data_IF_179292171003
#
_entry.id   IF_179292171003
#
_cell.length_a   1.000
_cell.length_b   1.000
_cell.length_c   1.000
_cell.angle_alpha   90.00
_cell.angle_beta   90.00
_cell.angle_gamma   90.00
#
_symmetry.space_group_name_H-M   'P 1'
#
loop_
_entity.id
_entity.type
_entity.pdbx_description
1 polymer ?
#
# COMPACT_ATOMS: atom_id res chain seq x y z
N UNK A 1 10.82 8.78 -13.92
CA UNK A 1 10.09 7.66 -12.57
C UNK A 1 10.07 6.29 -13.07
N UNK A 2 10.10 5.11 -12.06
CA UNK A 2 9.69 4.18 -11.99
C UNK A 2 8.20 3.75 -12.18
N UNK A 3 7.71 3.27 -13.21
CA UNK A 3 6.56 2.78 -13.52
C UNK A 3 6.35 1.79 -12.43
N UNK A 4 5.27 1.44 -11.25
CA UNK A 4 4.86 0.40 -10.64
C UNK A 4 3.25 0.19 -10.94
N UNK A 5 2.93 -1.36 -11.06
CA UNK A 5 1.91 -1.76 -11.23
C UNK A 5 1.65 -2.52 -9.51
N UNK A 6 0.34 -1.70 -9.51
CA UNK A 6 0.01 -2.53 -7.92
C UNK A 6 -0.98 -3.35 -7.86
N UNK A 7 -0.93 -4.30 -7.18
CA UNK A 7 -1.65 -5.78 -7.54
C UNK A 7 -2.53 -6.13 -6.02
N UNK A 8 -3.50 -5.74 -5.87
CA UNK A 8 -3.55 -5.37 -4.32
C UNK A 8 -5.01 -6.11 -4.39
N UNK A 9 -5.22 -7.10 -2.96
CA UNK A 9 -6.07 -7.71 -2.64
C UNK A 9 -6.42 -7.68 -1.05
N UNK A 10 -7.49 -8.58 -0.42
CA UNK A 10 -7.37 -8.49 0.80
C UNK A 10 -7.49 -10.03 1.56
N UNK A 11 -7.25 -10.23 2.36
CA UNK A 11 -7.46 -12.00 2.87
C UNK A 11 -8.75 -12.21 3.75
N UNK A 12 -9.39 -11.14 3.87
CA UNK A 12 -10.59 -11.14 5.02
C UNK A 12 -11.95 -10.00 4.98
N UNK A 13 -11.53 -8.67 4.72
CA UNK A 13 -12.87 -7.72 4.43
C UNK A 13 -12.32 -6.55 3.76
N UNK A 14 -13.03 -6.21 3.38
CA UNK A 14 -12.62 -4.94 2.28
C UNK A 14 -11.46 -4.25 2.89
N UNK A 15 -11.03 -3.55 2.74
CA UNK A 15 -9.57 -2.48 3.07
C UNK A 15 -9.88 -1.59 2.21
N UNK A 16 -9.11 -0.10 2.13
CA UNK A 16 -9.19 0.45 1.34
C UNK A 16 -7.09 0.85 1.28
N UNK A 17 -6.67 1.27 0.03
CA UNK A 17 -5.48 1.12 0.42
C UNK A 17 -5.29 2.75 -1.10
N UNK A 18 -4.30 3.63 -0.01
CA UNK A 18 -4.58 5.19 -0.46
C UNK A 18 -3.00 5.44 -0.09
N UNK A 19 -2.48 5.87 -1.03
CA UNK A 19 -1.06 6.53 -0.92
C UNK A 19 -0.99 7.61 -0.89
N UNK A 20 -0.58 8.10 0.64
CA UNK A 20 -0.90 9.91 0.42
C UNK A 20 0.28 10.43 -0.68
N UNK A 21 -0.37 11.57 -1.12
CA UNK A 21 0.32 12.07 -2.15
C UNK A 21 0.67 12.18 -3.82
N UNK A 22 0.14 11.22 -3.97
CA UNK A 22 -0.51 10.37 -5.01
C UNK A 22 -1.61 10.02 -5.61
N UNK A 23 -2.14 9.70 -6.69
CA UNK A 23 -3.15 9.43 -7.07
C UNK A 23 -3.60 7.94 -6.58
N UNK A 24 -2.67 7.20 -6.30
CA UNK A 24 -2.59 5.72 -6.44
C UNK A 24 -3.87 5.51 -4.51
N UNK A 25 -4.94 5.15 -5.39
CA UNK A 25 -6.52 5.31 -4.46
C UNK A 25 -7.16 3.52 -5.33
N UNK A 26 -7.19 2.68 -4.49
CA UNK A 26 -7.61 1.48 -4.45
C UNK A 26 -8.13 0.84 -3.29
N UNK A 27 -9.62 -0.02 -3.98
CA UNK A 27 -10.03 -0.50 -3.04
C UNK A 27 -9.48 -1.96 -3.04
N UNK A 28 -9.20 -2.93 -1.56
CA UNK A 28 -8.51 -4.10 -1.71
C UNK A 28 -10.00 -4.97 -1.11
N UNK A 29 -10.63 -5.63 -1.72
CA UNK A 29 -11.90 -6.83 -2.41
C UNK A 29 -11.05 -8.21 -1.10
N UNK A 30 -11.78 -8.58 -1.02
CA UNK A 30 -11.64 -10.35 -1.12
C UNK A 30 -11.71 -10.74 -2.23
N UNK A 31 -10.96 -11.95 -2.96
CA UNK A 31 -11.65 -12.62 -3.52
C UNK A 31 -11.45 -11.78 -5.45
N UNK A 32 -10.73 -10.07 -5.20
CA UNK A 32 -10.81 -9.75 -6.41
C UNK A 32 -9.22 -9.23 -6.24
N UNK A 33 -8.63 -8.75 -7.70
CA UNK A 33 -7.19 -7.89 -7.51
C UNK A 33 -7.35 -6.80 -8.13
N UNK A 34 -7.32 -5.74 -7.65
CA UNK A 34 -7.46 -4.50 -7.97
C UNK A 34 -5.86 -4.34 -8.60
N UNK A 35 -6.07 -3.57 -9.70
CA UNK A 35 -4.86 -3.12 -10.60
C UNK A 35 -4.93 -1.91 -10.58
N UNK A 36 -3.59 -1.26 -10.72
CA UNK A 36 -3.48 0.34 -10.50
C UNK A 36 -2.17 0.31 -11.24
N UNK A 37 -1.74 1.36 -12.33
CA UNK A 37 -0.46 2.01 -12.45
C UNK A 37 -0.54 3.55 -11.72
N UNK A 38 1.05 3.61 -11.20
CA UNK A 38 1.54 4.80 -11.24
C UNK A 38 2.91 4.95 -11.33
N UNK A 39 3.13 5.69 -11.73
CA UNK A 39 4.69 6.53 -12.18
C UNK A 39 5.35 7.48 -10.49
N UNK A 40 6.73 6.75 -10.15
CA UNK A 40 7.28 7.85 -8.87
C UNK A 40 8.48 8.23 -9.82
N UNK A 41 8.53 9.77 -10.20
CA UNK A 41 9.58 10.60 -10.46
C UNK A 41 10.50 10.66 -9.34
N UNK A 42 10.02 10.63 -7.89
CA UNK A 42 11.09 10.72 -6.94
C UNK A 42 11.70 10.08 -6.37
N UNK A 43 12.84 9.31 -5.84
CA UNK A 43 12.80 8.49 -4.43
C UNK A 43 12.59 9.20 -3.55
N UNK A 44 11.75 8.58 -2.41
CA UNK A 44 11.25 8.98 -1.39
C UNK A 44 10.32 8.03 -0.73
N UNK A 45 9.85 8.29 0.82
CA UNK A 45 8.95 7.62 1.56
C UNK A 45 7.71 8.16 1.78
N UNK A 46 6.55 6.91 1.17
CA UNK A 46 5.17 7.59 0.44
C UNK A 46 4.69 7.05 1.56
N UNK A 47 3.61 7.57 2.81
CA UNK A 47 2.79 6.82 3.88
C UNK A 47 1.90 6.28 2.90
N UNK A 48 1.09 5.00 3.42
CA UNK A 48 0.08 4.54 3.01
C UNK A 48 -1.20 4.75 4.20
N UNK A 49 -2.40 4.83 4.25
CA UNK A 49 -3.11 4.32 4.72
C UNK A 49 -4.28 3.75 4.54
N UNK A 50 -4.98 2.68 5.41
CA UNK A 50 -6.38 2.55 5.39
C UNK A 50 -7.51 3.25 5.51
N UNK A 51 -8.34 3.81 4.28
CA UNK A 51 -9.52 4.52 4.08
C UNK A 51 -10.68 3.95 4.16
N UNK A 52 -10.66 2.69 4.27
CA UNK A 52 -12.01 2.42 4.67
C UNK A 52 -11.83 1.36 5.76
N UNK A 53 -13.45 1.68 6.47
CA UNK A 53 -13.60 1.23 7.71
C UNK A 53 -13.53 -0.34 7.82
N UNK A 54 -12.71 -0.97 8.53
CA UNK A 54 -12.38 -2.92 8.34
C UNK A 54 -12.63 -3.39 9.47
N UNK A 55 -12.84 -2.19 10.64
CA UNK A 55 -13.13 -2.82 12.17
C UNK A 55 -11.33 -2.97 13.08
N UNK A 56 -11.87 -4.12 13.65
CA UNK A 56 -10.65 -4.21 14.85
C UNK A 56 -10.23 -6.02 14.52
N UNK A 57 -9.03 -6.54 14.93
CA UNK A 57 -8.83 -7.83 14.69
C UNK A 57 -8.34 -7.88 16.61
N UNK A 58 -9.53 -9.05 16.86
CA UNK A 58 -9.35 -9.40 18.45
C UNK A 58 -8.34 -10.60 18.65
N UNK A 59 -7.45 -9.65 19.75
CA UNK A 59 -6.25 -10.05 20.71
C UNK A 59 -5.22 -9.47 19.45
N UNK A 60 -5.16 -8.55 18.79
CA UNK A 60 -4.22 -7.85 18.12
C UNK A 60 -4.30 -6.29 18.13
N UNK A 61 -3.22 -5.79 18.73
CA UNK A 61 -2.92 -4.13 18.64
C UNK A 61 -3.60 -3.59 17.12
N UNK A 62 -3.91 -4.37 15.86
CA UNK A 62 -4.70 -4.01 14.72
C UNK A 62 -5.98 -3.64 14.72
N UNK A 63 -5.77 -2.98 14.16
CA UNK A 63 -7.52 -2.26 13.50
C UNK A 63 -7.29 -1.13 12.74
N UNK A 64 -8.71 -0.59 11.88
CA UNK A 64 -8.92 0.22 10.84
C UNK A 64 -7.77 2.01 11.01
N UNK A 65 -7.62 2.06 12.50
CA UNK A 65 -6.94 3.51 12.43
C UNK A 65 -5.75 3.18 12.64
N UNK A 66 -5.02 1.52 13.25
CA UNK A 66 -3.56 1.33 13.32
C UNK A 66 -3.06 1.03 11.89
N UNK A 67 -4.12 0.77 10.97
CA UNK A 67 -3.69 0.00 9.67
C UNK A 67 -3.12 1.60 9.00
N UNK A 68 -1.61 1.87 8.75
CA UNK A 68 -1.32 1.96 7.99
C UNK A 68 0.61 1.71 7.76
N UNK A 69 0.79 2.18 6.54
CA UNK A 69 2.55 1.75 6.45
C UNK A 69 3.44 2.89 5.42
N UNK A 70 4.40 2.08 5.08
CA UNK A 70 5.09 3.22 4.15
C UNK A 70 5.56 1.85 2.54
N UNK A 71 5.68 3.08 1.50
CA UNK A 71 6.04 2.52 0.05
C UNK A 71 7.18 3.36 0.62
N UNK A 72 8.14 2.73 0.07
CA UNK A 72 9.76 3.20 -0.07
C UNK A 72 10.15 3.26 -1.73
N UNK A 73 10.22 4.83 -2.14
CA UNK A 73 10.77 4.17 -3.54
C UNK A 73 12.75 4.60 -3.41
N UNK A 74 13.27 3.86 -3.55
CA UNK A 74 14.98 3.55 -3.69
C UNK A 74 15.02 4.39 -5.20
N UNK A 75 16.36 5.27 -5.10
CA UNK A 75 16.87 5.93 -6.22
C UNK A 75 17.67 4.40 -6.92
N UNK A 76 17.92 4.53 -8.32
CA UNK A 76 18.35 3.45 -8.96
C UNK A 76 19.74 2.60 -8.54
N UNK A 77 20.38 3.26 -7.44
CA UNK A 77 21.93 2.74 -6.74
C UNK A 77 21.50 2.26 -5.60
N UNK A 78 19.82 1.53 -5.14
CA UNK A 78 19.84 1.31 -3.77
C UNK A 78 18.63 -0.60 -4.41
N UNK A 79 18.34 0.02 -6.03
CA UNK A 79 17.38 -1.12 -6.00
C UNK A 79 17.65 -2.38 -6.16
N UNK A 80 17.78 -3.27 -5.83
CA UNK A 80 18.24 -4.57 -5.35
C UNK A 80 16.66 -5.27 -5.85
N UNK A 81 16.36 -6.18 -6.49
CA UNK A 81 14.87 -6.66 -7.31
C UNK A 81 14.25 -6.86 -6.47
N UNK A 82 13.83 -6.46 -4.99
CA UNK A 82 12.93 -6.75 -4.26
C UNK A 82 12.29 -5.45 -3.55
N UNK A 83 11.22 -5.36 -3.43
CA UNK A 83 10.52 -4.18 -2.60
C UNK A 83 10.55 -4.53 -0.75
N UNK A 84 11.50 -4.21 -0.51
CA UNK A 84 11.32 -4.56 0.92
C UNK A 84 10.05 -3.62 1.40
N UNK A 85 9.67 -4.76 2.01
CA UNK A 85 8.20 -4.00 3.41
C UNK A 85 9.26 -3.83 4.53
N UNK A 86 9.37 -2.69 4.92
CA UNK A 86 9.73 -3.14 6.25
C UNK A 86 9.06 -2.73 7.40
N UNK A 87 8.78 -3.59 8.26
CA UNK A 87 8.11 -4.12 9.47
C UNK A 87 7.92 -2.62 10.43
#
# INVERSE_FOLDING_TARGET
>A
GAEVTFYVTARDVQHGFKLLGTNVNVMALPGQVSTLKATFDDPGTYNYICHEYCGYVEGSPIGHHTMYGQVIVEGAAGADETASVVE
#
